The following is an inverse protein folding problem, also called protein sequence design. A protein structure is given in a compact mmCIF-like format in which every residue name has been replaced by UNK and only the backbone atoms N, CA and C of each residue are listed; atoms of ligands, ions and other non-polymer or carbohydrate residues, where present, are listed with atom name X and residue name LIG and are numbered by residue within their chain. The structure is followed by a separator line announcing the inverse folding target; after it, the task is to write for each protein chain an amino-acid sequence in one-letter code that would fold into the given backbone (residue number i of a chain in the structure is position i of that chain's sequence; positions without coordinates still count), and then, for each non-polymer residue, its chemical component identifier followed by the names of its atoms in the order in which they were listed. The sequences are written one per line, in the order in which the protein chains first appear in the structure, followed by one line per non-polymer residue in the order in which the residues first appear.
data_IF_813612018028
#
_entry.id   IF_813612018028
#
_cell.length_a   1.000
_cell.length_b   1.000
_cell.length_c   1.000
_cell.angle_alpha   90.00
_cell.angle_beta   90.00
_cell.angle_gamma   90.00
#
_symmetry.space_group_name_H-M   'P 1'
#
loop_
_entity.id
_entity.type
_entity.pdbx_description
1 polymer ?
#
# COMPACT_ATOMS: atom_id res chain seq x y z
N UNK A 1 -8.62 -19.73 8.63
CA UNK A 1 -8.01 -18.93 7.24
C UNK A 1 -6.61 -18.24 7.32
N UNK A 2 -5.44 -18.59 7.26
CA UNK A 2 -4.84 -17.42 7.12
C UNK A 2 -4.92 -16.33 5.96
N UNK A 3 -4.31 -15.49 6.15
CA UNK A 3 -4.38 -14.20 5.23
C UNK A 3 -3.11 -13.81 4.17
N UNK A 4 -3.12 -14.00 3.32
CA UNK A 4 -2.01 -14.12 2.02
C UNK A 4 -1.38 -12.51 2.22
N UNK A 5 -0.12 -12.39 2.66
CA UNK A 5 0.48 -11.22 3.34
C UNK A 5 1.72 -10.58 2.20
N UNK A 6 1.58 -9.37 1.35
CA UNK A 6 3.02 -9.45 0.78
C UNK A 6 3.30 -7.23 1.17
N UNK A 7 4.75 -7.86 1.23
CA UNK A 7 5.79 -6.86 1.78
C UNK A 7 6.32 -6.00 0.70
N UNK A 8 6.62 -4.69 0.28
CA UNK A 8 7.06 -4.26 -0.71
C UNK A 8 8.46 -4.68 -0.12
N UNK A 9 8.91 -4.04 -1.59
CA UNK A 9 10.69 -4.57 -1.84
C UNK A 9 10.83 -2.96 -2.62
N UNK A 10 11.60 -2.84 -2.17
CA UNK A 10 12.28 -1.67 -3.29
C UNK A 10 13.60 -1.73 -4.07
N UNK A 11 13.17 -1.76 -5.75
CA UNK A 11 14.19 -2.64 -6.86
C UNK A 11 15.34 -1.51 -6.63
N UNK A 12 14.32 -0.10 -7.37
CA UNK A 12 15.78 0.79 -7.80
C UNK A 12 15.21 2.24 -7.07
N UNK A 13 15.98 3.61 -7.46
CA UNK A 13 15.70 4.60 -7.32
C UNK A 13 14.56 5.53 -8.54
N UNK A 14 13.86 4.53 -9.34
CA UNK A 14 13.32 4.97 -10.32
C UNK A 14 11.51 4.39 -9.76
N UNK A 15 11.57 4.90 -8.57
CA UNK A 15 10.61 4.07 -7.78
C UNK A 15 9.48 2.59 -8.36
N UNK A 16 10.39 2.06 -8.82
CA UNK A 16 10.15 0.48 -8.94
C UNK A 16 10.31 -0.32 -7.83
N UNK A 17 8.84 -1.03 -7.25
CA UNK A 17 9.08 -1.39 -6.43
C UNK A 17 7.40 -2.71 -6.51
N UNK A 18 8.52 -3.90 -6.08
CA UNK A 18 7.16 -5.10 -5.85
C UNK A 18 6.75 -5.51 -4.74
N UNK A 19 5.54 -5.98 -4.85
CA UNK A 19 4.90 -6.33 -3.68
C UNK A 19 4.91 -8.27 -3.47
N UNK A 20 6.09 -8.88 -2.69
CA UNK A 20 6.34 -10.05 -2.64
C UNK A 20 5.52 -11.12 -1.26
N UNK A 21 5.07 -12.22 -1.65
CA UNK A 21 4.70 -12.77 -0.20
C UNK A 21 5.45 -13.32 0.35
N UNK A 22 5.34 -13.17 1.51
CA UNK A 22 5.53 -13.37 3.21
C UNK A 22 5.09 -14.15 3.82
N UNK A 23 5.50 -15.39 4.05
CA UNK A 23 4.89 -16.49 4.88
C UNK A 23 5.72 -16.46 6.73
N UNK A 24 6.78 -16.28 7.07
CA UNK A 24 7.37 -15.61 8.18
C UNK A 24 8.01 -14.27 8.17
N UNK A 25 8.16 -13.68 9.46
CA UNK A 25 9.28 -12.46 9.61
C UNK A 25 10.39 -12.65 9.39
N UNK A 26 11.34 -14.32 8.95
CA UNK A 26 11.78 -14.44 8.93
C UNK A 26 12.26 -14.49 7.47
N UNK A 27 11.52 -14.61 6.57
CA UNK A 27 11.57 -13.60 5.13
C UNK A 27 12.15 -12.38 4.60
N UNK A 28 12.34 -12.23 6.08
CA UNK A 28 12.83 -10.18 5.77
C UNK A 28 14.31 -10.18 5.94
N UNK A 29 15.26 -9.41 5.05
CA UNK A 29 16.32 -9.10 5.03
C UNK A 29 16.59 -7.73 4.92
N UNK A 30 17.59 -7.07 5.88
CA UNK A 30 17.57 -5.54 5.53
C UNK A 30 17.97 -5.18 4.41
N UNK A 31 17.67 -4.12 4.22
CA UNK A 31 18.71 -2.89 2.84
C UNK A 31 19.68 -2.55 3.52
N UNK A 32 19.93 -1.24 2.68
CA UNK A 32 21.29 -0.66 2.95
C UNK A 32 21.10 0.41 3.85
N UNK A 33 19.40 0.37 4.16
CA UNK A 33 19.62 1.60 5.08
C UNK A 33 18.70 0.60 6.21
N UNK A 34 18.91 -0.32 6.62
CA UNK A 34 18.19 -1.67 7.35
C UNK A 34 16.48 -1.27 7.91
N UNK A 35 16.03 -1.06 6.48
CA UNK A 35 14.66 -1.25 6.09
C UNK A 35 14.37 -2.85 5.91
N UNK A 36 13.69 -3.72 6.67
CA UNK A 36 13.49 -4.72 6.44
C UNK A 36 12.40 -5.09 5.20
N UNK A 37 12.93 -5.81 4.16
CA UNK A 37 12.39 -6.30 3.36
C UNK A 37 11.98 -7.70 2.66
N UNK A 38 11.01 -8.24 1.93
CA UNK A 38 11.43 -9.81 1.75
C UNK A 38 12.74 -10.02 0.98
N UNK A 39 13.07 -11.06 0.99
CA UNK A 39 14.21 -11.35 -0.05
C UNK A 39 13.73 -11.78 -1.30
N UNK A 40 14.37 -11.68 -2.54
CA UNK A 40 13.56 -11.85 -3.61
C UNK A 40 12.83 -13.36 -4.08
N UNK A 41 13.61 -14.29 -3.48
CA UNK A 41 13.88 -15.77 -3.11
C UNK A 41 12.92 -16.06 -1.92
N UNK A 42 12.56 -17.11 -1.98
CA UNK A 42 12.43 -18.18 -0.81
C UNK A 42 13.51 -19.06 -0.13
N UNK A 43 13.39 -19.70 0.93
CA UNK A 43 14.15 -20.49 1.57
C UNK A 43 14.51 -21.79 0.49
N UNK A 44 13.71 -22.41 -0.12
CA UNK A 44 14.36 -22.98 -1.91
C UNK A 44 14.90 -22.61 -2.69
N UNK A 45 15.34 -21.16 -2.59
CA UNK A 45 15.78 -20.33 -4.21
C UNK A 45 14.55 -20.36 -5.23
N UNK A 46 13.32 -20.41 -5.17
CA UNK A 46 12.07 -20.00 -5.34
C UNK A 46 11.55 -18.64 -6.07
N UNK A 47 11.28 -18.09 -6.89
CA UNK A 47 11.05 -16.54 -6.81
C UNK A 47 9.56 -16.61 -5.54
N UNK A 48 9.60 -15.54 -5.42
CA UNK A 48 8.51 -15.42 -5.00
C UNK A 48 7.14 -14.62 -5.71
N UNK A 49 5.67 -15.00 -5.07
CA UNK A 49 4.84 -14.43 -5.70
C UNK A 49 4.83 -12.64 -5.57
N UNK A 50 5.04 -12.41 -6.74
CA UNK A 50 4.41 -10.82 -6.79
C UNK A 50 3.30 -10.69 -7.04
N UNK A 51 2.63 -9.46 -6.01
CA UNK A 51 1.02 -9.18 -6.23
C UNK A 51 0.55 -8.63 -8.06
N UNK A 52 1.70 -8.38 -8.75
CA UNK A 52 1.51 -8.07 -9.96
C UNK A 52 1.29 -9.08 -11.17
N UNK A 53 1.60 -10.39 -10.66
CA UNK A 53 1.64 -11.80 -10.75
C UNK A 53 1.01 -12.48 -10.44
N UNK A 54 -0.21 -12.37 -9.73
CA UNK A 54 -0.86 -13.26 -8.78
C UNK A 54 -2.04 -13.50 -9.64
N UNK A 55 -2.56 -14.49 -8.82
CA UNK A 55 -4.13 -15.60 -10.03
C UNK A 55 -5.12 -14.84 -8.94
N UNK A 56 -5.42 -14.04 -7.58
CA UNK A 56 -6.31 -13.74 -6.83
C UNK A 56 -6.11 -11.96 -6.81
N UNK A 57 -7.27 -11.06 -6.24
CA UNK A 57 -7.17 -9.92 -6.19
C UNK A 57 -6.62 -9.71 -4.55
N UNK A 58 -6.12 -8.91 -4.47
CA UNK A 58 -5.35 -8.15 -3.13
C UNK A 58 -6.74 -7.30 -2.26
N UNK A 59 -7.30 -7.70 -1.32
CA UNK A 59 -8.52 -6.91 -1.15
C UNK A 59 -8.55 -5.13 -0.11
N UNK A 60 -6.77 -5.65 0.13
CA UNK A 60 -6.41 -4.48 0.88
C UNK A 60 -4.79 -4.03 0.95
N UNK A 61 -4.59 -2.80 0.66
CA UNK A 61 -3.62 -1.85 1.16
C UNK A 61 -3.48 -1.43 2.24
N UNK A 62 -2.80 -1.85 3.24
CA UNK A 62 -2.11 -0.92 4.03
C UNK A 62 -0.62 0.13 3.88
N UNK A 63 -0.96 1.30 3.76
CA UNK A 63 -0.39 2.70 3.24
C UNK A 63 0.15 3.71 4.10
N UNK A 64 1.54 4.02 4.04
CA UNK A 64 2.70 4.35 4.95
C UNK A 64 2.81 5.92 4.28
N UNK A 65 2.36 7.07 5.83
CA UNK A 65 2.49 8.65 5.29
C UNK A 65 3.73 9.21 5.95
N UNK A 66 3.54 10.33 5.68
CA UNK A 66 4.27 11.32 6.70
C UNK A 66 3.08 12.17 7.49
N UNK A 67 2.22 12.52 5.91
CA UNK A 67 0.99 13.01 6.88
C UNK A 67 -0.06 13.09 6.11
N UNK A 68 -1.20 12.76 6.26
CA UNK A 68 -2.77 12.27 5.23
C UNK A 68 -3.41 13.57 5.72
N UNK A 69 -4.69 14.07 4.97
CA UNK A 69 -5.59 15.09 4.92
C UNK A 69 -7.17 14.33 5.00
N UNK A 70 -8.41 14.77 5.39
CA UNK A 70 -9.66 14.64 5.73
C UNK A 70 -10.17 13.99 4.26
N UNK A 71 -9.08 14.65 2.98
CA UNK A 71 -9.95 14.21 1.87
C UNK A 71 -9.19 12.76 1.14
N UNK A 72 -8.27 12.26 1.91
CA UNK A 72 -7.86 11.32 1.62
C UNK A 72 -6.61 11.34 0.88
N UNK A 73 -5.65 12.57 0.79
CA UNK A 73 -4.73 13.27 0.04
C UNK A 73 -3.62 12.78 1.26
N UNK A 74 -2.33 12.06 0.70
CA UNK A 74 -1.05 11.86 1.35
C UNK A 74 0.12 12.27 0.84
N UNK A 75 0.88 12.77 2.31
CA UNK A 75 2.51 12.99 1.90
C UNK A 75 3.49 12.23 2.50
N UNK A 76 3.46 11.41 0.93
CA UNK A 76 4.66 10.30 1.36
C UNK A 76 6.26 11.23 1.30
N UNK A 77 7.41 10.23 1.16
CA UNK A 77 8.95 10.55 0.95
C UNK A 77 9.17 11.24 0.09
N UNK A 78 8.13 11.20 -0.99
CA UNK A 78 8.70 11.84 -2.42
C UNK A 78 9.36 11.44 -3.41
N UNK A 79 9.26 9.62 -3.23
CA UNK A 79 9.97 8.99 -3.83
C UNK A 79 8.72 8.14 -5.11
N UNK A 80 7.17 8.67 -4.83
CA UNK A 80 6.27 7.78 -5.54
C UNK A 80 6.31 6.55 -5.74
N UNK A 81 6.82 5.79 -5.03
CA UNK A 81 6.79 4.35 -5.06
C UNK A 81 5.10 3.80 -4.73
N UNK A 82 4.66 4.40 -3.88
CA UNK A 82 3.24 3.74 -3.90
C UNK A 82 2.56 4.13 -4.82
N UNK A 83 2.10 5.50 -5.39
CA UNK A 83 1.65 5.72 -6.34
C UNK A 83 1.78 5.11 -7.35
N UNK A 84 3.28 4.75 -7.94
CA UNK A 84 3.21 4.41 -9.29
C UNK A 84 3.22 2.50 -9.13
N UNK A 85 2.78 1.69 -7.77
CA UNK A 85 2.70 0.74 -7.76
C UNK A 85 1.57 0.64 -8.18
N UNK A 86 0.25 1.21 -7.37
CA UNK A 86 -0.75 1.16 -7.25
C UNK A 86 -1.97 1.80 -8.20
N UNK A 87 -1.13 2.39 -9.00
CA UNK A 87 -1.62 2.86 -10.63
C UNK A 87 -1.77 1.71 -11.33
N UNK A 88 -0.41 0.83 -11.35
CA UNK A 88 -0.10 -0.89 -11.89
C UNK A 88 -0.98 -1.86 -11.40
N UNK A 89 -1.42 -1.34 -10.63
CA UNK A 89 -2.17 -2.75 -10.01
C UNK A 89 -3.99 -2.67 -9.99
N UNK A 90 -3.95 -1.13 -9.94
CA UNK A 90 -5.44 -0.81 -10.48
C UNK A 90 -5.71 -0.90 -11.88
N UNK A 91 -4.62 -0.51 -13.02
CA UNK A 91 -5.01 -1.20 -14.21
C UNK A 91 -4.87 -2.78 -14.52
N UNK A 92 -4.36 -3.54 -13.88
CA UNK A 92 -4.48 -4.88 -13.78
C UNK A 92 -5.64 -5.58 -12.92
N UNK A 93 -5.78 -4.87 -11.90
CA UNK A 93 -7.48 -5.16 -11.43
C UNK A 93 -8.61 -4.75 -12.28
N UNK A 94 -8.41 -3.54 -13.35
CA UNK A 94 -9.64 -3.73 -14.04
C UNK A 94 -9.35 -4.65 -15.27
N UNK A 95 -8.38 -4.83 -16.20
CA UNK A 95 -7.55 -5.90 -16.78
C UNK A 95 -8.61 -7.14 -16.26
N UNK A 96 -7.93 -7.82 -15.03
CA UNK A 96 -9.01 -9.04 -14.59
C UNK A 96 -9.98 -8.75 -13.94
N UNK A 97 -10.90 -7.77 -14.00
CA UNK A 97 -12.07 -7.01 -13.89
C UNK A 97 -12.04 -7.79 -12.39
N UNK A 98 -11.34 -7.26 -11.73
CA UNK A 98 -11.55 -7.94 -9.98
C UNK A 98 -12.24 -6.39 -9.09
N UNK A 99 -12.10 -6.56 -8.28
CA UNK A 99 -12.91 -5.64 -7.30
C UNK A 99 -11.51 -5.12 -6.82
N UNK A 100 -11.68 -3.46 -7.15
CA UNK A 100 -10.42 -2.44 -6.80
C UNK A 100 -10.09 -2.93 -4.74
N UNK A 101 -8.86 -2.75 -4.39
CA UNK A 101 -8.73 -3.16 -2.94
C UNK A 101 -9.21 -1.92 -2.37
N UNK A 102 -9.26 -1.55 -0.79
CA UNK A 102 -9.54 -0.57 -0.14
C UNK A 102 -7.92 -0.56 0.27
N UNK A 103 -7.93 1.01 0.01
CA UNK A 103 -6.60 1.90 0.45
C UNK A 103 -6.82 2.91 1.56
N UNK A 104 -6.15 1.63 2.92
CA UNK A 104 -6.17 2.55 4.02
C UNK A 104 -4.89 2.85 4.63
N UNK A 105 -4.77 3.92 4.67
CA UNK A 105 -4.04 4.51 5.57
C UNK A 105 -4.00 4.40 7.37
N UNK A 106 -2.49 4.03 7.62
CA UNK A 106 -2.52 3.59 9.65
C UNK A 106 -1.29 5.00 9.96
N UNK A 107 -1.96 5.55 10.55
CA UNK A 107 -1.72 7.38 10.94
C UNK A 107 -2.02 7.31 12.20
N UNK A 108 -1.20 8.06 13.32
CA UNK A 108 -1.38 8.74 14.53
C UNK A 108 -2.08 9.75 14.22
N UNK A 109 -2.95 10.57 14.71
CA UNK A 109 -3.98 11.97 14.67
C UNK A 109 -3.01 12.96 14.54
N UNK A 110 -2.08 13.09 15.07
CA UNK A 110 -0.68 14.03 14.74
C UNK A 110 -0.55 14.65 13.28
N UNK A 111 -0.53 13.05 12.09
CA UNK A 111 -0.50 13.28 11.44
C UNK A 111 -1.89 13.68 10.50
N UNK A 112 -3.03 13.58 11.05
CA UNK A 112 -4.27 13.82 9.69
C UNK A 112 -4.20 15.49 10.10
N UNK A 113 -3.88 15.95 9.08
CA UNK A 113 -4.72 17.26 8.44
C UNK A 113 -5.73 17.73 8.46
N UNK A 114 -6.39 19.19 8.37
CA UNK A 114 -7.67 19.74 7.95
C UNK A 114 -7.70 19.29 6.29
N UNK A 115 -8.75 19.47 6.09
CA UNK A 115 -9.48 18.83 4.25
C UNK A 115 -8.75 19.84 3.24
N UNK A 116 -7.89 19.02 2.46
CA UNK A 116 -7.26 19.74 1.20
C UNK A 116 -6.25 20.38 1.80
N UNK A 117 -5.67 20.50 2.96
CA UNK A 117 -4.27 21.19 2.71
C UNK A 117 -2.75 20.70 2.23
N UNK A 118 -2.66 19.18 1.76
CA UNK A 118 -2.04 18.48 1.62
C UNK A 118 -1.99 19.06 -0.58
N UNK A 119 -1.30 19.13 -0.87
CA UNK A 119 -1.22 19.34 -2.25
C UNK A 119 -0.88 18.30 -2.96
N UNK A 120 -1.81 17.55 -4.41
CA UNK A 120 -1.67 16.85 -4.72
C UNK A 120 -1.23 16.81 -6.39
N UNK A 121 -0.64 15.71 -7.04
CA UNK A 121 -0.52 15.60 -8.58
C UNK A 121 -1.41 14.99 -8.89
N UNK A 122 -1.79 15.17 -10.34
CA UNK A 122 -2.37 13.89 -11.41
C UNK A 122 -1.99 12.83 -10.89
N UNK A 123 -0.57 11.92 -10.63
CA UNK A 123 -0.63 10.61 -10.40
C UNK A 123 -0.78 10.60 -9.29
N UNK A 124 -1.38 11.22 -8.22
CA UNK A 124 -1.36 10.86 -6.65
C UNK A 124 -2.60 9.93 -6.49
N UNK A 125 -2.76 8.38 -5.80
CA UNK A 125 -3.80 7.63 -5.09
C UNK A 125 -3.81 7.95 -4.02
N UNK A 126 -5.36 8.72 -4.20
CA UNK A 126 -5.72 8.91 -2.73
C UNK A 126 -6.72 7.89 -2.14
N UNK A 127 -6.31 7.74 -0.28
CA UNK A 127 -7.00 6.60 0.29
C UNK A 127 -7.76 6.42 0.30
N UNK A 128 -9.17 5.72 0.66
CA UNK A 128 -10.21 5.54 1.20
C UNK A 128 -10.86 5.64 2.46
N UNK A 129 -9.52 5.42 3.38
CA UNK A 129 -10.26 5.60 4.90
C UNK A 129 -8.14 5.91 5.55
N UNK A 130 -8.71 6.53 6.68
CA UNK A 130 -7.74 6.85 7.35
C UNK A 130 -7.64 5.97 9.53
N UNK A 131 -7.03 5.08 9.42
CA UNK A 131 -7.10 4.56 10.80
C UNK A 131 -6.01 5.17 12.18
N UNK A 132 -6.40 5.63 12.70
CA UNK A 132 -5.78 5.96 13.82
C UNK A 132 -6.42 5.37 15.23
N UNK A 133 -5.45 5.39 16.58
CA UNK A 133 -5.90 5.00 17.78
C UNK A 133 -7.18 5.92 18.02
N UNK A 134 -7.80 6.80 17.86
CA UNK A 134 -8.88 7.84 17.75
C UNK A 134 -10.00 7.10 17.39
N UNK A 135 -9.82 6.30 16.14
CA UNK A 135 -11.21 5.64 15.57
C UNK A 135 -10.96 6.09 14.12
N UNK A 136 -11.41 5.19 12.98
CA UNK A 136 -11.33 5.58 11.66
C UNK A 136 -12.10 6.74 11.19
N UNK A 137 -11.62 6.82 9.98
CA UNK A 137 -12.36 8.21 9.10
C UNK A 137 -12.70 7.46 7.76
N UNK A 138 -13.26 7.03 7.09
CA UNK A 138 -13.99 6.83 6.27
C UNK A 138 -13.90 7.99 5.36
N UNK A 139 -13.38 7.88 4.26
CA UNK A 139 -13.45 8.97 3.09
C UNK A 139 -14.02 8.87 1.75
N UNK A 140 -13.80 7.36 1.11
CA UNK A 140 -14.50 7.16 -0.12
C UNK A 140 -16.04 6.25 0.16
N UNK A 141 -16.93 6.13 -1.25
CA UNK A 141 -17.67 5.37 -0.95
C UNK A 141 -17.82 3.94 -0.44
N UNK A 142 -16.69 3.29 -0.95
CA UNK A 142 -16.14 1.85 -0.82
C UNK A 142 -15.77 1.63 0.79
N UNK A 143 -14.91 2.81 1.05
CA UNK A 143 -14.82 2.98 2.70
C UNK A 143 -16.50 2.87 3.74
N UNK A 144 -16.83 4.00 3.63
CA UNK A 144 -18.63 4.30 3.94
C UNK A 144 -19.39 2.87 4.10
N UNK A 145 -19.44 2.18 2.77
CA UNK A 145 -20.54 0.96 3.10
C UNK A 145 -19.74 -0.28 3.60
N UNK A 146 -18.45 -0.52 4.06
CA UNK A 146 -17.53 -1.01 5.01
C UNK A 146 -17.79 -0.72 6.22
N UNK A 147 -17.79 0.28 6.87
CA UNK A 147 -17.82 1.11 8.15
C UNK A 147 -19.11 1.22 9.12
N UNK A 148 -20.25 0.77 8.02
CA UNK A 148 -21.64 0.82 8.46
C UNK A 148 -22.24 -0.50 8.26
#
# INVERSE_FOLDING_TARGET
MGKKLYVPRVEDRNSHMRMLNISSIDDLIANSMNILEPAPVDADGKEREDVLLADDPVDLFLLPGLAFDKSGRQLGRGGGYYDTFLMKYQELANERKWKQPLLVALSYSLQIMDDGVIPVTPNDVLVDALVSPSGVIPISPAALERCL
#
